data_IF_987803795387
#
_entry.id   IF_987803795387
#
_cell.length_a   1.000
_cell.length_b   1.000
_cell.length_c   1.000
_cell.angle_alpha   90.00
_cell.angle_beta   90.00
_cell.angle_gamma   90.00
#
_symmetry.space_group_name_H-M   'P 1'
#
loop_
_entity.id
_entity.type
_entity.pdbx_description
1 polymer ?
#
# COMPACT_ATOMS: atom_id res chain seq x y z
N UNK A 1 -15.14 5.79 17.23
CA UNK A 1 -14.56 5.48 17.40
C UNK A 1 -13.16 5.18 16.19
N UNK A 2 -11.88 5.70 15.95
CA UNK A 2 -11.25 5.81 14.97
C UNK A 2 -9.96 4.61 15.29
N UNK A 3 -9.50 4.23 13.87
CA UNK A 3 -8.79 3.08 13.50
C UNK A 3 -7.31 3.31 14.35
N UNK A 4 -7.09 4.25 13.90
CA UNK A 4 -5.67 4.95 14.78
C UNK A 4 -5.91 4.81 16.77
N UNK A 5 -6.85 4.86 17.19
CA UNK A 5 -7.29 4.93 18.56
C UNK A 5 -7.47 3.38 18.63
N UNK A 6 -7.93 2.76 18.35
CA UNK A 6 -7.89 1.38 18.70
C UNK A 6 -6.33 0.58 18.33
N UNK A 7 -5.43 0.89 16.98
CA UNK A 7 -4.32 0.64 17.42
C UNK A 7 -3.61 0.95 18.45
N UNK A 8 -3.50 2.40 19.31
CA UNK A 8 -2.70 2.87 20.45
C UNK A 8 -3.55 2.01 21.05
N UNK A 9 -4.62 1.47 21.85
CA UNK A 9 -5.60 1.27 22.58
C UNK A 9 -4.84 -0.50 23.11
N UNK A 10 -4.13 -0.87 21.69
CA UNK A 10 -3.62 -2.46 22.20
C UNK A 10 -2.31 -2.39 23.20
N UNK A 11 -2.30 -3.55 23.72
CA UNK A 11 -1.26 -4.01 24.60
C UNK A 11 0.03 -4.53 23.59
N UNK A 12 1.30 -3.26 24.55
CA UNK A 12 2.34 -4.45 23.79
C UNK A 12 2.69 -5.81 24.07
N UNK A 13 3.13 -6.20 23.10
CA UNK A 13 4.09 -7.60 23.18
C UNK A 13 3.70 -8.05 21.61
N UNK A 14 4.44 -9.55 21.52
CA UNK A 14 4.52 -10.40 20.01
C UNK A 14 3.44 -10.99 19.74
N UNK A 15 2.25 -11.38 20.78
CA UNK A 15 1.06 -11.86 20.27
C UNK A 15 0.50 -11.24 19.46
N UNK A 16 -0.62 -11.71 18.55
CA UNK A 16 -1.31 -11.44 17.44
C UNK A 16 -3.01 -11.04 17.93
N UNK A 17 -2.63 -9.72 17.87
CA UNK A 17 -3.96 -8.46 18.11
C UNK A 17 -4.77 -8.37 17.00
N UNK A 18 -5.85 -9.00 16.73
CA UNK A 18 -7.24 -8.59 16.20
C UNK A 18 -7.84 -7.00 16.20
N UNK A 19 -7.85 -6.42 14.85
CA UNK A 19 -8.86 -5.22 15.08
C UNK A 19 -10.04 -5.88 14.06
N UNK A 20 -11.18 -5.71 14.80
CA UNK A 20 -12.70 -5.94 14.02
C UNK A 20 -13.25 -4.71 13.67
N UNK A 21 -13.18 -4.45 11.83
CA UNK A 21 -13.57 -3.01 12.05
C UNK A 21 -14.94 -2.85 11.15
N UNK A 22 -16.27 -2.13 11.81
CA UNK A 22 -17.50 -2.35 11.03
C UNK A 22 -17.41 -1.43 10.00
N UNK A 23 -18.44 -1.77 9.19
CA UNK A 23 -18.41 -0.55 7.80
C UNK A 23 -18.63 0.35 8.59
N UNK A 24 -17.99 1.39 7.70
CA UNK A 24 -18.06 2.58 7.94
C UNK A 24 -17.24 3.39 6.80
N UNK A 25 -17.00 4.85 6.72
CA UNK A 25 -15.33 5.79 6.37
C UNK A 25 -15.07 6.12 7.57
N UNK A 26 -13.73 6.11 7.26
CA UNK A 26 -12.99 6.56 8.18
C UNK A 26 -11.84 7.17 7.54
N UNK A 27 -12.29 8.67 7.36
CA UNK A 27 -11.51 10.20 7.08
C UNK A 27 -10.40 10.12 8.07
N UNK A 28 -9.35 9.40 8.15
CA UNK A 28 -8.22 9.35 8.92
C UNK A 28 -7.07 8.92 8.17
N UNK A 29 -5.49 9.38 8.49
CA UNK A 29 -4.08 8.82 8.10
C UNK A 29 -4.00 8.14 9.23
N UNK A 30 -3.87 6.89 8.99
CA UNK A 30 -3.45 5.86 9.59
C UNK A 30 -1.72 4.85 9.93
N UNK A 31 -1.11 4.75 10.77
CA UNK A 31 0.30 4.52 11.25
C UNK A 31 0.28 3.25 11.63
N UNK A 32 0.61 2.28 11.32
CA UNK A 32 0.65 1.20 11.74
C UNK A 32 2.32 0.36 11.77
N UNK A 33 2.79 0.97 13.25
CA UNK A 33 4.02 0.19 13.40
C UNK A 33 4.67 1.31 14.32
N UNK A 34 6.08 1.60 15.18
CA UNK A 34 6.50 2.64 15.62
C UNK A 34 6.75 3.87 14.79
N UNK A 35 6.34 4.99 15.56
CA UNK A 35 6.75 6.43 15.62
C UNK A 35 8.00 6.37 16.68
N UNK A 36 7.90 5.94 17.96
CA UNK A 36 9.11 5.89 19.17
C UNK A 36 8.40 4.63 19.78
N UNK A 37 7.58 3.68 19.97
CA UNK A 37 7.85 2.95 21.24
C UNK A 37 7.38 1.16 20.58
N UNK A 38 8.21 0.11 20.50
CA UNK A 38 7.65 -1.14 20.44
C UNK A 38 7.22 -1.53 18.97
N UNK A 39 8.47 -2.27 17.92
CA UNK A 39 7.67 -2.64 16.44
C UNK A 39 6.94 -4.19 17.12
N UNK A 40 6.88 -4.60 18.50
CA UNK A 40 6.37 -5.42 18.56
C UNK A 40 5.15 -5.73 18.77
N UNK A 41 4.40 -5.27 18.02
CA UNK A 41 2.79 -5.59 18.14
C UNK A 41 2.67 -6.10 16.76
N UNK A 42 2.29 -7.52 16.71
CA UNK A 42 1.72 -8.69 15.24
C UNK A 42 -0.15 -7.87 15.30
N UNK A 43 -0.45 -7.49 14.08
CA UNK A 43 -1.60 -6.91 14.03
C UNK A 43 -1.94 -7.66 12.89
N UNK A 44 -3.37 -7.67 13.31
CA UNK A 44 -4.32 -8.36 12.00
C UNK A 44 -5.51 -7.39 12.34
N UNK A 45 -5.64 -6.56 10.95
CA UNK A 45 -7.27 -6.09 10.79
C UNK A 45 -7.81 -6.73 10.11
N UNK A 46 -9.10 -6.86 10.34
CA UNK A 46 -10.61 -7.66 9.41
C UNK A 46 -11.47 -6.48 9.46
N UNK A 47 -11.84 -6.24 8.57
CA UNK A 47 -13.07 -5.40 7.97
C UNK A 47 -14.56 -6.59 7.77
N UNK A 48 -15.33 -5.68 8.16
CA UNK A 48 -16.87 -6.36 8.10
C UNK A 48 -17.53 -6.77 6.38
N UNK A 49 -16.75 -5.53 5.57
CA UNK A 49 -17.27 -5.91 4.27
C UNK A 49 -16.19 -4.62 3.14
N UNK A 50 -15.68 -5.28 2.31
CA UNK A 50 -14.36 -4.68 1.84
C UNK A 50 -14.81 -3.51 0.95
N UNK A 51 -16.40 -3.39 0.66
CA UNK A 51 -16.83 -1.75 -0.06
C UNK A 51 -17.45 -1.18 1.01
N UNK A 52 -17.78 -1.06 1.87
CA UNK A 52 -18.09 -0.95 2.91
C UNK A 52 -17.42 -0.30 4.32
N UNK A 53 -16.39 -1.07 4.35
CA UNK A 53 -14.83 -0.42 5.64
C UNK A 53 -13.90 0.47 4.88
N UNK A 54 -14.24 1.60 4.69
CA UNK A 54 -13.19 2.63 3.54
C UNK A 54 -12.32 3.49 4.75
N UNK A 55 -10.94 3.07 4.67
CA UNK A 55 -9.97 3.70 5.05
C UNK A 55 -9.49 5.40 4.29
N UNK A 56 -9.75 6.53 4.30
CA UNK A 56 -9.81 7.67 3.43
C UNK A 56 -8.78 8.81 3.42
N UNK A 57 -8.07 9.32 2.91
CA UNK A 57 -7.40 10.73 3.17
C UNK A 57 -7.11 10.97 2.00
N UNK A 58 -6.18 12.25 1.64
CA UNK A 58 -6.44 12.82 0.62
C UNK A 58 -4.82 14.12 0.06
N UNK A 59 -3.44 13.07 1.11
CA UNK A 59 -2.33 13.83 1.20
C UNK A 59 -1.70 13.47 -0.44
N UNK A 60 -0.99 14.46 -0.71
CA UNK A 60 -0.19 14.19 -2.02
C UNK A 60 1.62 15.01 -1.72
N UNK A 61 2.38 14.35 -2.46
CA UNK A 61 3.67 14.94 -2.51
C UNK A 61 4.23 16.42 -2.62
N UNK A 62 4.06 16.86 -2.13
CA UNK A 62 4.38 18.88 -1.82
C UNK A 62 3.43 19.37 -0.77
N UNK A 63 2.33 18.54 -0.41
CA UNK A 63 1.67 19.14 0.75
C UNK A 63 2.43 19.21 1.82
N UNK A 64 1.84 20.51 2.89
CA UNK A 64 2.22 20.73 4.05
C UNK A 64 1.67 19.74 4.97
N UNK A 65 2.08 18.99 5.85
CA UNK A 65 1.30 18.04 6.55
C UNK A 65 2.19 18.44 8.25
N UNK A 66 1.73 17.95 9.05
CA UNK A 66 1.85 17.32 10.23
C UNK A 66 2.01 15.98 10.57
N UNK A 67 3.31 15.60 10.37
CA UNK A 67 3.92 14.16 9.99
C UNK A 67 4.07 13.51 11.25
N UNK A 68 3.03 12.60 11.74
CA UNK A 68 3.19 11.71 13.05
C UNK A 68 3.64 12.49 14.37
N UNK A 69 3.29 12.83 15.09
CA UNK A 69 2.90 13.45 16.38
C UNK A 69 4.67 14.53 16.46
N UNK A 70 4.94 15.43 15.16
CA UNK A 70 5.32 16.59 14.83
C UNK A 70 4.99 17.60 15.30
N UNK A 71 5.49 18.73 16.24
CA UNK A 71 4.69 19.88 16.55
C UNK A 71 5.22 20.67 15.25
N UNK A 72 5.71 20.72 14.56
CA UNK A 72 5.79 21.27 13.20
C UNK A 72 5.65 21.12 12.04
N UNK A 73 5.11 21.94 10.79
CA UNK A 73 4.40 21.19 9.52
C UNK A 73 5.63 20.96 8.96
N UNK A 74 5.69 19.72 8.02
CA UNK A 74 6.86 19.76 6.81
C UNK A 74 5.99 19.44 5.44
N UNK A 75 6.89 19.80 4.69
CA UNK A 75 6.70 19.37 3.43
C UNK A 75 6.55 17.70 2.82
N UNK A 76 5.25 16.67 2.51
CA UNK A 76 5.29 15.35 2.33
C UNK A 76 6.06 14.81 0.78
N UNK A 77 6.80 13.91 1.29
CA UNK A 77 7.31 13.24 -0.19
C UNK A 77 6.39 12.47 -0.84
N UNK A 78 6.59 11.62 -1.33
CA UNK A 78 5.68 10.83 -1.45
C UNK A 78 5.05 9.73 -0.68
N UNK A 79 5.91 8.84 -0.26
CA UNK A 79 5.85 8.46 0.92
C UNK A 79 5.03 8.70 1.93
N UNK A 80 5.28 9.81 2.47
CA UNK A 80 4.74 10.93 3.37
C UNK A 80 3.43 11.03 3.10
N UNK A 81 2.70 11.18 1.98
CA UNK A 81 1.23 11.22 1.27
C UNK A 81 0.52 9.96 1.69
N UNK A 82 1.40 8.70 1.85
CA UNK A 82 0.36 7.68 2.33
C UNK A 82 -1.32 7.99 3.21
N UNK A 83 -2.01 7.55 2.86
CA UNK A 83 -3.19 7.30 3.93
C UNK A 83 -2.84 6.11 4.75
N UNK A 84 -2.36 5.20 4.63
CA UNK A 84 -2.15 4.30 5.57
C UNK A 84 -0.58 3.92 5.26
N UNK A 85 0.16 3.90 6.70
CA UNK A 85 1.59 3.69 6.94
C UNK A 85 1.67 2.03 7.31
N UNK A 86 2.31 0.78 6.74
CA UNK A 86 2.29 -0.58 7.53
C UNK A 86 3.70 -0.61 7.71
N UNK A 87 4.15 -0.41 9.19
CA UNK A 87 5.70 -0.36 9.40
C UNK A 87 5.62 -1.79 10.57
N UNK A 88 4.47 -2.60 10.37
CA UNK A 88 4.91 -3.42 11.21
C UNK A 88 5.52 -4.64 9.95
N UNK A 89 5.85 -5.41 10.83
CA UNK A 89 6.33 -7.02 10.17
C UNK A 89 4.73 -7.88 10.41
N UNK A 90 4.64 -9.51 9.30
CA UNK A 90 3.87 -9.89 9.61
C UNK A 90 2.16 -9.21 9.73
N UNK A 91 2.12 -8.23 9.26
CA UNK A 91 0.98 -7.78 9.27
C UNK A 91 -0.04 -8.39 8.36
N UNK A 92 -1.45 -8.59 8.83
CA UNK A 92 -2.83 -8.97 8.02
C UNK A 92 -3.58 -7.98 7.94
N UNK A 93 -4.32 -7.58 6.83
CA UNK A 93 -5.42 -7.19 6.82
C UNK A 93 -6.57 -7.91 5.55
N UNK A 94 -7.71 -8.09 5.69
CA UNK A 94 -8.55 -8.41 5.24
C UNK A 94 -9.93 -7.42 5.04
N UNK A 95 -10.48 -7.57 4.06
CA UNK A 95 -11.92 -7.13 3.80
C UNK A 95 -11.82 -5.51 4.44
N UNK A 96 -10.92 -4.67 3.63
CA UNK A 96 -10.61 -3.34 3.75
C UNK A 96 -10.88 -2.41 2.56
N UNK A 97 -11.13 -1.47 2.15
CA UNK A 97 -10.37 -0.55 1.13
C UNK A 97 -9.96 0.29 1.71
N UNK A 98 -8.54 0.73 1.23
CA UNK A 98 -7.85 1.99 1.39
C UNK A 98 -7.67 2.91 0.28
N UNK A 99 -8.14 3.58 0.79
CA UNK A 99 -7.98 5.51 -0.95
C UNK A 99 -7.28 6.46 -0.35
N UNK A 100 -6.66 6.76 -1.48
CA UNK A 100 -6.23 8.14 -0.99
C UNK A 100 -6.93 8.82 -2.54
N UNK A 101 -7.58 9.52 -2.10
CA UNK A 101 -8.84 10.26 -2.97
C UNK A 101 -7.98 11.64 -3.93
N UNK A 102 -6.62 12.13 -3.46
CA UNK A 102 -5.81 13.15 -4.24
C UNK A 102 -5.89 12.83 -5.73
N UNK A 103 -5.57 13.17 -7.08
CA UNK A 103 -5.68 13.05 -8.25
C UNK A 103 -4.96 13.87 -9.29
N UNK A 104 -4.18 14.78 -9.01
CA UNK A 104 -3.51 15.93 -9.50
C UNK A 104 -2.12 15.53 -9.17
N UNK A 105 -1.22 14.66 -7.92
CA UNK A 105 0.04 14.15 -8.05
C UNK A 105 0.05 13.28 -7.21
N UNK A 106 1.14 13.11 -6.99
CA UNK A 106 1.97 11.53 -6.12
C UNK A 106 1.11 11.58 -4.90
N UNK A 107 0.34 9.97 -4.83
CA UNK A 107 -0.39 10.36 -3.82
C UNK A 107 -0.95 8.83 -3.17
N UNK A 108 -0.08 8.30 -2.40
CA UNK A 108 -0.15 6.74 -2.32
C UNK A 108 -1.44 6.39 -1.49
N UNK A 109 -1.69 5.62 -1.68
CA UNK A 109 -2.96 5.08 -0.51
C UNK A 109 -2.38 4.20 0.21
N UNK A 110 -1.55 3.16 -0.07
CA UNK A 110 -0.95 2.45 1.23
C UNK A 110 0.75 2.68 0.80
N UNK A 111 1.36 2.66 2.16
CA UNK A 111 3.12 2.63 1.98
C UNK A 111 3.26 1.41 2.67
N UNK A 112 3.90 0.26 2.16
CA UNK A 112 4.80 -0.49 2.71
C UNK A 112 5.86 -0.71 3.23
N UNK A 113 6.08 -0.54 4.61
CA UNK A 113 7.60 -0.68 5.02
C UNK A 113 8.16 -1.52 6.03
N UNK A 114 6.80 -2.43 7.10
CA UNK A 114 7.65 -3.49 7.07
C UNK A 114 7.85 -4.84 6.14
N UNK A 115 7.94 -5.74 6.91
CA UNK A 115 7.97 -7.21 5.93
C UNK A 115 7.57 -8.31 5.98
N UNK A 116 6.76 -8.98 4.63
CA UNK A 116 5.99 -10.22 5.12
C UNK A 116 4.53 -9.61 5.67
N UNK A 117 3.54 -8.77 5.05
CA UNK A 117 2.70 -8.20 5.19
C UNK A 117 1.55 -9.02 3.39
N UNK A 118 0.75 -9.39 4.65
CA UNK A 118 -0.70 -10.24 3.58
C UNK A 118 -1.88 -8.99 4.08
N UNK A 119 -2.24 -9.46 1.76
CA UNK A 119 -3.65 -8.57 2.12
C UNK A 119 -4.63 -9.43 1.61
N UNK A 120 -5.57 -9.76 1.81
CA UNK A 120 -7.05 -10.63 1.20
C UNK A 120 -8.12 -9.55 1.19
N UNK A 121 -8.61 -9.95 0.05
CA UNK A 121 -10.05 -9.63 -0.19
C UNK A 121 -9.94 -7.89 0.44
N UNK A 122 -9.05 -7.04 -0.13
CA UNK A 122 -8.61 -5.66 0.20
C UNK A 122 -8.93 -5.01 -1.18
N UNK A 123 -9.23 -3.91 -1.02
CA UNK A 123 -9.26 -2.66 -2.03
C UNK A 123 -8.07 -1.95 -1.86
N UNK A 124 -7.08 -1.33 -2.92
CA UNK A 124 -6.36 -0.13 -3.30
C UNK A 124 -6.62 0.81 -3.81
N UNK A 125 -7.15 1.77 -3.74
CA UNK A 125 -7.52 3.10 -4.56
C UNK A 125 -6.57 4.51 -4.43
N UNK A 126 -6.66 5.07 -5.59
CA UNK A 126 -5.61 5.92 -5.61
C UNK A 126 -5.41 6.41 -7.09
N UNK A 127 -4.87 7.51 -7.78
CA UNK A 127 -4.56 7.50 -9.01
C UNK A 127 -2.82 7.10 -9.21
N UNK A 128 -1.97 8.24 -8.93
CA UNK A 128 -0.95 7.60 -9.03
C UNK A 128 0.09 7.93 -7.84
N UNK A 129 0.72 6.61 -7.79
CA UNK A 129 2.00 6.19 -7.15
C UNK A 129 0.93 5.14 -5.56
N UNK A 130 -0.19 4.31 -5.91
CA UNK A 130 -1.19 4.14 -5.24
C UNK A 130 -0.54 3.15 -4.31
N UNK A 131 -0.29 2.31 -4.46
CA UNK A 131 0.77 1.14 -3.79
C UNK A 131 2.42 1.58 -3.85
N UNK A 132 3.11 1.90 -2.75
CA UNK A 132 4.44 2.59 -2.78
C UNK A 132 4.80 0.87 -1.58
N UNK A 133 5.66 0.06 -2.32
CA UNK A 133 6.09 -0.96 -2.06
C UNK A 133 7.73 -0.54 -1.43
N UNK A 134 8.34 -0.81 -0.10
CA UNK A 134 9.76 -0.15 0.52
C UNK A 134 10.84 -1.28 0.20
N UNK A 135 11.63 -0.88 -0.53
CA UNK A 135 13.10 -1.66 -1.07
C UNK A 135 13.25 -2.50 0.17
N UNK A 136 13.00 -4.07 -0.26
CA UNK A 136 14.12 -5.01 0.62
C UNK A 136 12.80 -5.47 1.36
N UNK A 137 11.48 -5.05 0.96
CA UNK A 137 10.07 -5.69 1.97
C UNK A 137 9.33 -6.22 1.10
N UNK A 138 8.65 -7.84 1.89
CA UNK A 138 7.92 -8.64 1.06
C UNK A 138 6.35 -8.10 1.15
N UNK A 139 5.07 -8.68 0.04
CA UNK A 139 3.97 -8.23 0.60
C UNK A 139 3.82 -9.43 -0.51
N UNK A 140 2.17 -10.22 0.25
CA UNK A 140 1.39 -11.25 -0.53
C UNK A 140 0.14 -10.39 -0.84
N UNK A 141 -0.45 -10.54 -1.64
CA UNK A 141 -1.65 -10.36 -2.10
C UNK A 141 -2.82 -11.32 -2.46
N UNK A 142 -3.81 -11.24 -1.97
CA UNK A 142 -4.61 -12.22 -2.59
C UNK A 142 -6.23 -12.11 -2.64
N UNK A 143 -6.68 -12.14 -3.71
CA UNK A 143 -7.82 -11.63 -3.82
C UNK A 143 -8.38 -9.75 -3.82
N UNK A 144 -7.14 -8.81 -3.95
CA UNK A 144 -7.64 -8.17 -4.43
C UNK A 144 -7.92 -7.22 -5.19
N UNK A 145 -8.45 -5.98 -5.42
CA UNK A 145 -8.37 -5.08 -6.44
C UNK A 145 -7.89 -3.71 -5.82
N UNK A 146 -6.44 -3.52 -6.92
CA UNK A 146 -5.55 -2.19 -6.90
C UNK A 146 -6.10 -1.47 -8.14
N UNK A 147 -6.41 -0.36 -8.26
CA UNK A 147 -6.78 0.86 -8.87
C UNK A 147 -5.69 2.09 -8.91
N UNK A 148 -5.80 2.46 -10.09
CA UNK A 148 -4.80 3.52 -10.21
C UNK A 148 -4.57 4.22 -11.33
N UNK A 149 -4.02 5.09 -11.70
CA UNK A 149 -4.51 6.21 -13.39
C UNK A 149 -2.80 5.80 -14.00
N UNK A 150 -1.46 6.16 -12.44
CA UNK A 150 -0.17 6.13 -13.34
C UNK A 150 0.44 5.08 -12.51
N UNK A 151 1.41 4.35 -12.74
CA UNK A 151 2.94 3.94 -12.25
C UNK A 151 2.25 3.48 -10.39
N UNK A 152 1.05 3.25 -10.61
CA UNK A 152 -0.36 2.60 -9.31
C UNK A 152 0.10 1.57 -8.48
N UNK A 153 1.52 0.76 -9.11
CA UNK A 153 2.20 -0.25 -8.15
C UNK A 153 3.41 0.07 -7.99
N UNK A 154 4.45 0.38 -7.52
CA UNK A 154 5.60 1.27 -7.25
C UNK A 154 6.80 1.30 -6.57
N UNK A 155 7.82 1.27 -6.61
CA UNK A 155 9.02 1.33 -5.47
C UNK A 155 9.87 0.00 -5.81
N UNK A 156 10.89 -0.31 -5.02
CA UNK A 156 11.47 -1.51 -4.89
C UNK A 156 11.20 -2.85 -4.14
N UNK A 157 9.95 -3.20 -4.04
CA UNK A 157 9.77 -4.02 -3.02
C UNK A 157 9.31 -4.75 -3.75
N UNK A 158 9.07 -6.40 -3.16
CA UNK A 158 8.95 -7.52 -3.52
C UNK A 158 7.68 -7.78 -3.51
N UNK A 159 6.47 -7.97 -4.23
CA UNK A 159 4.74 -8.33 -4.02
C UNK A 159 4.63 -9.34 -4.62
N UNK A 160 3.81 -10.63 -4.58
CA UNK A 160 2.89 -11.13 -5.00
C UNK A 160 1.57 -11.39 -5.12
N UNK A 161 1.30 -10.68 -6.26
CA UNK A 161 -0.03 -10.77 -6.48
C UNK A 161 -1.11 -12.28 -7.19
N UNK A 162 -2.39 -12.77 -6.55
CA UNK A 162 -2.51 -14.07 -6.35
C UNK A 162 -4.08 -13.65 -6.76
N UNK A 163 -4.87 -14.26 -7.77
CA UNK A 163 -6.28 -14.06 -8.07
C UNK A 163 -6.37 -12.30 -7.63
N UNK A 164 -5.49 -11.17 -8.18
CA UNK A 164 -6.26 -9.90 -7.96
C UNK A 164 -6.80 -8.94 -9.10
N UNK A 165 -7.78 -8.38 -9.00
CA UNK A 165 -7.94 -7.42 -10.33
C UNK A 165 -7.05 -6.16 -10.37
N UNK A 166 -6.38 -5.78 -11.06
CA UNK A 166 -5.43 -4.58 -11.49
C UNK A 166 -6.13 -4.08 -12.47
N UNK A 167 -6.77 -2.70 -12.24
CA UNK A 167 -7.58 -1.90 -12.77
C UNK A 167 -7.13 -0.63 -12.83
N UNK A 168 -6.39 -0.30 -14.19
CA UNK A 168 -5.84 1.08 -14.50
C UNK A 168 -7.33 1.94 -15.15
N UNK A 169 -7.50 3.38 -14.55
CA UNK A 169 -8.46 4.21 -14.19
C UNK A 169 -8.30 5.33 -15.81
N UNK A 170 -6.59 5.16 -15.85
CA UNK A 170 -6.42 6.12 -17.45
C UNK A 170 -5.60 5.73 -18.42
N UNK A 171 -5.85 5.76 -19.41
CA UNK A 171 -4.73 5.27 -20.58
C UNK A 171 -3.96 6.03 -20.77
N UNK A 172 -3.16 5.54 -21.27
CA UNK A 172 -1.23 6.41 -21.94
C UNK A 172 -0.35 6.44 -20.71
N UNK A 173 -0.04 5.31 -19.55
CA UNK A 173 0.26 5.49 -18.56
C UNK A 173 0.71 3.91 -18.02
N UNK A 174 1.66 3.89 -17.37
CA UNK A 174 2.13 2.19 -16.78
C UNK A 174 1.12 1.92 -15.67
N UNK A 175 1.13 0.48 -15.77
CA UNK A 175 0.36 0.32 -14.53
C UNK A 175 1.34 -0.11 -13.03
N UNK A 176 2.70 -0.18 -13.51
CA UNK A 176 3.71 -0.85 -12.60
C UNK A 176 4.84 0.29 -13.14
N UNK A 177 5.77 0.75 -11.74
CA UNK A 177 6.78 1.04 -12.01
C UNK A 177 7.86 0.84 -10.95
N UNK A 178 8.63 -0.38 -11.10
CA UNK A 178 9.36 -1.06 -10.14
C UNK A 178 10.47 -0.43 -9.90
N UNK A 179 11.33 -0.14 -9.01
CA UNK A 179 12.78 0.60 -8.80
C UNK A 179 13.55 -0.52 -9.01
N UNK A 180 14.83 -0.01 -9.47
CA UNK A 180 15.74 -0.95 -9.69
C UNK A 180 15.83 -1.99 -8.96
N UNK A 181 15.74 -3.24 -9.04
CA UNK A 181 16.34 -4.46 -8.39
C UNK A 181 17.13 -4.81 -7.87
N UNK A 182 18.28 -3.61 -8.16
CA UNK A 182 19.69 -3.96 -6.92
C UNK A 182 19.81 -4.73 -5.65
N UNK A 183 18.29 -4.65 -4.96
CA UNK A 183 18.62 -5.76 -3.89
C UNK A 183 18.03 -6.62 -4.41
N UNK A 184 18.62 -7.87 -4.16
CA UNK A 184 18.75 -9.52 -3.91
C UNK A 184 18.25 -9.31 -2.01
N UNK A 185 17.85 -10.49 -2.06
CA UNK A 185 17.85 -10.91 -0.54
C UNK A 185 18.48 -12.69 -0.70
N UNK A 186 19.57 -12.71 -0.19
CA UNK A 186 20.57 -13.43 -0.13
C UNK A 186 20.15 -14.60 0.69
N UNK A 187 20.43 -15.72 0.04
CA UNK A 187 20.08 -16.97 0.30
C UNK A 187 20.89 -17.67 1.30
N UNK A 188 20.28 -18.14 2.18
CA UNK A 188 21.41 -19.06 2.95
C UNK A 188 22.69 -19.94 2.39
N UNK A 189 22.43 -20.09 1.20
CA UNK A 189 22.87 -20.80 -0.03
C UNK A 189 24.00 -19.76 -0.91
N UNK A 190 24.11 -18.32 -0.59
CA UNK A 190 25.00 -17.41 -0.49
C UNK A 190 24.59 -16.84 -2.11
N UNK A 191 23.52 -17.16 -3.24
CA UNK A 191 22.91 -16.71 -3.54
C UNK A 191 21.93 -15.65 -3.50
N UNK A 192 22.31 -14.68 -4.38
CA UNK A 192 20.91 -13.14 -4.47
C UNK A 192 19.61 -13.60 -5.28
N UNK A 193 18.57 -13.91 -4.79
CA UNK A 193 17.56 -13.71 -5.73
C UNK A 193 17.15 -12.02 -5.68
N UNK A 194 16.50 -12.23 -6.60
CA UNK A 194 15.63 -10.83 -7.55
C UNK A 194 14.43 -11.12 -7.33
N UNK A 195 13.95 -10.32 -7.08
CA UNK A 195 12.57 -10.26 -7.15
C UNK A 195 11.73 -8.84 -7.41
N UNK A 196 10.59 -8.61 -8.09
CA UNK A 196 10.24 -7.72 -8.51
C UNK A 196 8.46 -7.59 -7.98
N UNK A 197 7.66 -7.50 -8.96
CA UNK A 197 5.98 -7.77 -8.86
C UNK A 197 6.09 -8.92 -9.55
N UNK A 198 4.73 -9.94 -9.14
CA UNK A 198 4.42 -11.31 -9.74
C UNK A 198 3.25 -11.01 -9.60
N UNK A 199 2.67 -11.14 -10.78
CA UNK A 199 1.13 -11.70 -11.41
C UNK A 199 0.99 -12.67 -11.59
N UNK A 200 0.38 -13.41 -10.45
CA UNK A 200 -0.33 -15.13 -10.59
C UNK A 200 -1.61 -15.15 -10.59
N UNK A 201 -2.23 -15.30 -12.04
CA UNK A 201 -3.94 -15.43 -12.07
C UNK A 201 -4.63 -14.33 -11.78
N UNK A 202 -3.96 -13.34 -12.31
CA UNK A 202 -4.53 -11.65 -12.21
C UNK A 202 -5.28 -11.28 -13.10
N UNK A 203 -6.43 -10.54 -12.93
CA UNK A 203 -7.04 -9.72 -14.19
C UNK A 203 -6.60 -8.29 -14.52
N UNK A 204 -5.97 -8.23 -15.62
CA UNK A 204 -5.74 -6.80 -16.23
C UNK A 204 -6.75 -6.14 -16.47
N UNK A 205 -7.52 -5.29 -16.00
CA UNK A 205 -8.36 -4.61 -16.76
C UNK A 205 -8.28 -3.05 -16.51
N UNK A 206 -9.08 -2.02 -17.39
CA UNK A 206 -9.18 -0.78 -17.22
C UNK A 206 -10.32 -0.62 -17.26
N UNK A 207 -10.56 1.12 -17.00
CA UNK A 207 -12.12 1.90 -16.45
C UNK A 207 -12.65 2.08 -18.07
N UNK A 208 -13.79 2.13 -17.49
CA UNK A 208 -14.90 2.18 -19.60
C UNK A 208 -14.45 3.35 -19.96
N UNK A 209 -14.40 3.65 -20.89
CA UNK A 209 -13.88 4.72 -21.74
C UNK A 209 -12.22 4.43 -21.75
N UNK A 210 -11.69 3.90 -21.25
CA UNK A 210 -9.88 3.79 -21.48
C UNK A 210 -9.78 2.99 -22.76
N UNK A 211 -8.90 4.06 -23.63
CA UNK A 211 -8.69 3.48 -24.97
C UNK A 211 -8.14 2.36 -25.16
N UNK A 212 -8.44 1.46 -25.76
CA UNK A 212 -7.67 0.08 -26.43
C UNK A 212 -6.42 0.39 -26.59
N UNK A 213 -5.45 -0.48 -26.22
CA UNK A 213 -3.47 -0.38 -26.58
C UNK A 213 -3.24 0.80 -25.63
N UNK A 214 -3.88 1.47 -24.57
CA UNK A 214 -3.37 2.89 -24.31
C UNK A 214 -2.52 2.65 -22.86
N UNK A 215 -2.98 1.49 -22.08
CA UNK A 215 -2.10 1.15 -21.01
C UNK A 215 -0.99 0.33 -21.41
N UNK A 216 -0.16 0.40 -20.80
CA UNK A 216 1.20 -0.22 -20.43
C UNK A 216 1.11 -1.19 -19.32
N UNK A 217 2.10 -2.24 -19.52
CA UNK A 217 2.68 -3.10 -18.28
C UNK A 217 3.15 -2.75 -16.86
N UNK A 218 4.35 -1.94 -17.52
CA UNK A 218 5.34 -1.41 -16.70
C UNK A 218 5.54 -0.10 -17.18
N UNK A 219 6.74 0.25 -16.35
CA UNK A 219 8.01 1.04 -16.66
C UNK A 219 9.28 1.23 -15.83
N UNK A 220 10.26 0.63 -16.20
CA UNK A 220 11.64 0.91 -15.25
C UNK A 220 11.11 2.66 -14.45
N UNK A 221 11.57 2.58 -12.91
CA UNK A 221 11.68 3.64 -12.63
C UNK A 221 13.09 3.90 -12.06
N UNK A 222 13.54 5.19 -12.40
CA UNK A 222 15.21 5.50 -12.56
C UNK A 222 15.57 4.91 -13.19
N UNK A 223 15.63 4.91 -14.47
CA UNK A 223 16.95 5.21 -15.99
C UNK A 223 17.54 6.26 -15.72
N UNK A 224 18.91 6.04 -15.50
CA UNK A 224 20.06 7.00 -15.68
C UNK A 224 20.36 6.52 -16.93
#
# INVERSE_FOLDING_TARGET
>A
ETLSAAIDALPEGDERRLIYVKKGLYEEKVYIGSHSVSLNKVISIVGEHRDSVIISWNDYNGKEIYYYGNSTPTIAGTPQSATMTVNAPDFYMENVTVQNTYTSAQAVAIYHVGDRQTFKNCRFKGFQDTQYLKKGRRSFYYNCLIEGGTDFICAGGTAYYYQCVIKSLKGGYYSTAPEDITHSVRLSTGKNLYYGFIFKDCQLQAEEGVPAGSVYLGRPWQEN
#
